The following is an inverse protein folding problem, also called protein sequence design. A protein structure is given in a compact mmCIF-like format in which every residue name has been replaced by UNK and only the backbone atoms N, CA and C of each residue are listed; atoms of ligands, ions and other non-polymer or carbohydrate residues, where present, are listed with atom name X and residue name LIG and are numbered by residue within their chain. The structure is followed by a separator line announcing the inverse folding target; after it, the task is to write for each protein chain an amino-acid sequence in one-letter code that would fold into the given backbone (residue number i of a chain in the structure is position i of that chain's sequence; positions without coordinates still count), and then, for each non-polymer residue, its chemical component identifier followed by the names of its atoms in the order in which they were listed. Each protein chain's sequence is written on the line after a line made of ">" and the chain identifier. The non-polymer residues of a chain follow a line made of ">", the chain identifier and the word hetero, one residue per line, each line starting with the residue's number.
data_IF_771714753311
#
_entry.id   IF_771714753311
#
_cell.length_a   1.000
_cell.length_b   1.000
_cell.length_c   1.000
_cell.angle_alpha   90.00
_cell.angle_beta   90.00
_cell.angle_gamma   90.00
#
_symmetry.space_group_name_H-M   'P 1'
#
loop_
_entity.id
_entity.type
_entity.pdbx_description
1 polymer ?
#
# COMPACT_ATOMS: atom_id res chain seq x y z
N UNK A 1 10.42 17.70 -19.09
CA UNK A 1 10.60 18.71 -17.56
C UNK A 1 9.55 19.62 -18.12
N UNK A 2 9.14 20.23 -18.76
CA UNK A 2 7.49 21.06 -19.18
C UNK A 2 6.73 20.31 -18.03
N UNK A 3 6.10 19.56 -17.79
CA UNK A 3 5.20 19.12 -16.53
C UNK A 3 5.48 19.18 -14.92
N UNK A 4 6.97 19.49 -15.04
CA UNK A 4 7.59 19.70 -13.16
C UNK A 4 7.87 21.12 -13.37
N UNK A 5 8.06 22.15 -13.92
CA UNK A 5 8.58 23.03 -13.67
C UNK A 5 7.94 24.08 -14.35
N UNK A 6 6.88 25.28 -13.59
CA UNK A 6 6.61 26.07 -14.73
C UNK A 6 7.20 27.22 -14.91
N UNK A 7 8.65 27.58 -13.84
CA UNK A 7 9.14 28.97 -13.63
C UNK A 7 10.26 28.91 -15.40
N UNK A 8 10.05 30.03 -15.22
CA UNK A 8 10.76 30.62 -16.25
C UNK A 8 11.91 31.57 -15.86
N UNK A 9 13.00 31.83 -16.75
CA UNK A 9 14.67 31.69 -16.10
C UNK A 9 15.17 30.70 -15.70
N UNK A 10 14.51 29.35 -15.35
CA UNK A 10 15.92 28.60 -14.68
C UNK A 10 17.59 28.89 -14.94
N UNK A 11 17.99 28.81 -13.90
CA UNK A 11 19.16 28.26 -14.27
C UNK A 11 19.99 26.92 -14.89
N UNK A 12 21.07 27.04 -14.85
CA UNK A 12 21.51 25.31 -15.19
C UNK A 12 21.80 24.74 -14.20
N UNK A 13 21.91 25.11 -12.44
CA UNK A 13 21.39 24.05 -11.62
C UNK A 13 20.17 23.87 -11.30
N UNK A 14 19.07 24.52 -11.59
CA UNK A 14 17.71 24.62 -11.42
C UNK A 14 17.10 23.12 -12.51
N UNK A 15 17.99 23.50 -13.60
CA UNK A 15 17.51 22.17 -14.78
C UNK A 15 18.01 20.98 -14.05
N UNK A 16 19.15 20.91 -13.76
CA UNK A 16 20.10 19.50 -13.20
C UNK A 16 19.11 19.26 -12.02
N UNK A 17 19.00 20.19 -10.81
CA UNK A 17 17.82 19.20 -9.67
C UNK A 17 16.70 18.96 -10.47
N UNK A 18 16.04 19.41 -11.30
CA UNK A 18 14.79 19.17 -12.23
C UNK A 18 14.68 17.51 -12.88
N UNK A 19 16.25 18.10 -13.58
CA UNK A 19 16.16 15.91 -13.81
C UNK A 19 16.60 15.43 -13.04
N UNK A 20 17.60 15.56 -11.97
CA UNK A 20 17.79 14.41 -10.97
C UNK A 20 16.85 14.07 -10.32
N UNK A 21 15.35 15.03 -9.48
CA UNK A 21 14.28 14.83 -9.39
C UNK A 21 13.16 14.10 -10.59
N UNK A 22 13.31 14.37 -11.51
CA UNK A 22 12.79 13.14 -12.43
C UNK A 22 13.21 11.65 -12.76
N UNK A 23 14.31 11.42 -12.40
CA UNK A 23 14.70 10.14 -12.24
C UNK A 23 14.77 9.70 -11.19
N UNK A 24 14.31 10.06 -9.95
CA UNK A 24 14.08 9.83 -8.78
C UNK A 24 12.53 9.19 -8.88
N UNK A 25 11.88 9.91 -10.09
CA UNK A 25 9.96 9.42 -9.86
C UNK A 25 10.15 7.96 -10.04
N UNK A 26 11.17 7.26 -10.80
CA UNK A 26 10.99 5.83 -10.34
C UNK A 26 10.74 5.04 -9.06
N UNK A 27 11.54 5.81 -7.99
CA UNK A 27 11.66 5.38 -6.56
C UNK A 27 9.84 5.06 -6.15
N UNK A 28 9.28 6.06 -6.29
CA UNK A 28 7.62 5.54 -5.92
C UNK A 28 7.25 4.35 -6.52
N UNK A 29 7.44 3.79 -7.98
CA UNK A 29 6.96 2.38 -8.29
C UNK A 29 7.31 1.48 -7.51
N UNK A 30 8.46 1.77 -7.14
CA UNK A 30 9.10 0.48 -6.21
C UNK A 30 8.28 0.38 -4.98
N UNK A 31 8.60 1.92 -4.85
CA UNK A 31 7.96 2.02 -3.15
C UNK A 31 5.94 0.93 -3.13
N UNK A 32 5.15 1.93 -4.11
CA UNK A 32 4.06 1.19 -4.32
C UNK A 32 4.22 -0.29 -4.32
N UNK A 33 5.14 -0.93 -5.11
CA UNK A 33 5.33 -2.31 -5.53
C UNK A 33 5.57 -3.19 -3.87
N UNK A 34 6.70 -2.41 -3.08
CA UNK A 34 6.87 -3.37 -2.13
C UNK A 34 5.65 -2.66 -0.95
N UNK A 35 5.06 -1.82 -1.05
CA UNK A 35 3.67 -1.78 -0.05
C UNK A 35 2.71 -2.22 -0.53
N UNK A 36 2.54 -2.79 -1.60
CA UNK A 36 1.51 -3.98 -2.16
C UNK A 36 1.97 -5.45 -1.88
N UNK A 37 2.87 -5.65 -2.12
CA UNK A 37 3.53 -6.92 -2.26
C UNK A 37 3.92 -7.34 -1.14
N UNK A 38 4.69 -6.53 -0.42
CA UNK A 38 5.60 -6.86 0.84
C UNK A 38 4.64 -6.55 2.27
N UNK A 39 3.95 -5.25 2.43
CA UNK A 39 3.79 -4.80 3.31
C UNK A 39 2.00 -5.37 3.74
N UNK A 40 1.44 -5.43 2.06
CA UNK A 40 -0.21 -5.95 2.12
C UNK A 40 -1.25 -5.48 2.02
N UNK A 41 -0.95 -3.64 1.33
CA UNK A 41 -1.61 -3.18 0.85
C UNK A 41 -3.21 -3.83 0.33
N UNK A 42 -3.19 -4.17 -0.31
CA UNK A 42 -4.18 -5.10 -1.02
C UNK A 42 -4.47 -6.19 -0.14
N UNK A 43 -3.68 -6.78 0.81
CA UNK A 43 -4.20 -8.37 1.90
C UNK A 43 -5.70 -7.97 2.39
N UNK A 44 -5.99 -7.11 3.15
CA UNK A 44 -6.77 -7.06 4.02
C UNK A 44 -8.22 -6.97 3.42
N UNK A 45 -9.29 -7.70 3.57
CA UNK A 45 -10.87 -7.59 2.84
C UNK A 45 -11.58 -6.24 3.85
N UNK A 46 -11.04 -5.14 3.71
CA UNK A 46 -12.07 -3.92 4.47
C UNK A 46 -13.31 -3.78 3.82
N UNK A 47 -14.18 -3.56 4.51
CA UNK A 47 -15.52 -3.47 4.13
C UNK A 47 -16.07 -1.98 4.01
N UNK A 48 -15.60 -1.22 4.54
CA UNK A 48 -15.29 0.52 4.30
C UNK A 48 -14.55 1.95 3.95
N UNK A 49 -14.48 2.30 3.56
CA UNK A 49 -13.46 3.58 2.77
C UNK A 49 -12.87 3.87 4.20
N UNK A 50 -13.46 4.48 5.40
CA UNK A 50 -12.61 5.02 6.50
C UNK A 50 -11.77 3.66 6.86
N UNK A 51 -11.96 2.17 6.83
CA UNK A 51 -11.41 1.53 7.67
C UNK A 51 -10.09 1.01 6.71
N UNK A 52 -10.06 1.33 5.41
CA UNK A 52 -8.93 1.17 3.86
C UNK A 52 -7.86 2.33 4.61
N UNK A 53 -8.19 3.74 4.39
CA UNK A 53 -8.21 4.75 5.06
C UNK A 53 -6.69 4.45 6.13
N UNK A 54 -7.60 4.25 7.07
CA UNK A 54 -6.98 3.64 8.52
C UNK A 54 -5.41 2.30 7.98
N UNK A 55 -6.23 1.60 7.48
CA UNK A 55 -4.71 0.63 6.55
C UNK A 55 -3.39 0.96 6.02
N UNK A 56 -4.19 2.33 5.16
CA UNK A 56 -3.22 3.20 5.00
C UNK A 56 -2.28 3.42 5.46
N UNK A 57 -2.95 4.55 6.39
CA UNK A 57 -1.73 5.03 7.41
C UNK A 57 -1.24 4.06 8.46
N UNK A 58 -1.46 2.75 8.34
CA UNK A 58 -0.43 1.58 9.49
C UNK A 58 0.87 1.83 8.14
N UNK A 59 0.31 1.10 7.02
CA UNK A 59 1.95 1.17 6.17
C UNK A 59 2.32 2.26 5.94
N UNK A 60 1.94 3.44 5.90
CA UNK A 60 2.59 4.32 6.03
C UNK A 60 3.82 4.54 6.89
N UNK A 61 3.36 4.59 8.16
CA UNK A 61 4.04 4.27 9.53
C UNK A 61 5.22 3.35 9.62
N UNK A 62 4.56 1.84 9.61
CA UNK A 62 5.54 0.80 9.29
C UNK A 62 6.00 1.27 8.13
N UNK A 63 6.37 1.60 6.83
CA UNK A 63 7.56 2.09 5.92
C UNK A 63 8.47 3.21 6.35
N UNK A 64 7.69 3.70 7.15
CA UNK A 64 8.51 4.62 7.94
C UNK A 64 9.65 4.17 8.98
N UNK A 65 9.09 3.67 9.31
CA UNK A 65 9.89 2.70 11.04
C UNK A 65 10.90 1.78 10.22
N UNK A 66 10.84 1.02 8.57
CA UNK A 66 12.11 0.20 8.22
C UNK A 66 13.17 1.41 7.78
N UNK A 67 12.54 2.55 7.35
CA UNK A 67 13.67 3.77 6.97
C UNK A 67 14.33 4.59 8.27
N UNK A 68 13.93 4.56 9.29
CA UNK A 68 14.09 4.88 10.37
C UNK A 68 15.05 4.31 10.72
N UNK A 69 14.79 2.62 10.80
CA UNK A 69 15.32 1.60 11.74
C UNK A 69 16.73 1.59 10.54
N UNK A 70 16.44 1.61 9.13
CA UNK A 70 18.04 0.85 8.42
C UNK A 70 19.39 1.01 9.11
N UNK A 71 19.50 2.21 9.85
CA UNK A 71 21.00 2.34 9.96
C UNK A 71 21.65 1.21 11.68
N UNK A 72 20.03 0.61 11.75
CA UNK A 72 20.19 -0.53 12.93
C UNK A 72 19.98 -1.74 12.59
N UNK A 73 19.82 -1.85 11.36
CA UNK A 73 19.56 -3.09 10.59
C UNK A 73 20.96 -3.81 10.37
N UNK A 74 21.01 -5.04 10.41
CA UNK A 74 22.45 -6.58 10.42
C UNK A 74 21.44 -6.49 8.87
N UNK A 75 22.02 -7.03 7.55
CA UNK A 75 22.07 -7.50 6.51
C UNK A 75 21.54 -9.03 6.38
N UNK A 76 20.51 -9.55 6.75
CA UNK A 76 20.15 -10.59 6.80
C UNK A 76 19.90 -11.43 5.66
N UNK A 77 20.71 -11.12 4.23
CA UNK A 77 20.92 -11.75 3.07
C UNK A 77 20.44 -12.83 3.17
N UNK A 78 19.90 -13.12 1.96
CA UNK A 78 20.11 -14.74 1.15
C UNK A 78 21.06 -14.72 0.31
N UNK A 79 21.66 -16.26 0.38
CA UNK A 79 22.97 -16.57 0.08
C UNK A 79 23.23 -16.04 -1.34
N UNK A 80 22.74 -15.93 -2.70
CA UNK A 80 22.87 -15.21 -3.83
C UNK A 80 22.28 -13.97 -3.43
N UNK A 81 22.40 -13.17 -2.63
CA UNK A 81 21.66 -11.67 -2.55
C UNK A 81 23.22 -10.99 -2.64
N UNK A 82 23.80 -10.24 -3.35
CA UNK A 82 24.59 -9.21 -2.79
C UNK A 82 24.88 -8.28 -1.41
N UNK A 83 25.98 -8.18 -1.52
CA UNK A 83 26.02 -7.40 0.34
C UNK A 83 25.88 -6.29 0.06
N UNK A 84 25.76 -5.62 1.14
CA UNK A 84 24.71 -4.23 1.32
C UNK A 84 25.44 -3.42 2.26
N UNK A 85 25.64 -2.34 2.44
CA UNK A 85 26.25 -1.74 3.61
C UNK A 85 24.85 -0.81 4.11
N UNK A 86 24.81 -0.61 5.63
CA UNK A 86 23.50 -0.66 6.46
C UNK A 86 23.14 0.68 5.78
N UNK A 87 23.48 1.60 4.90
CA UNK A 87 22.93 3.27 4.50
C UNK A 87 22.39 2.44 2.91
N UNK A 88 22.73 1.94 2.53
CA UNK A 88 21.85 1.60 1.09
C UNK A 88 20.77 -0.08 1.48
N UNK A 89 20.69 -0.36 2.45
CA UNK A 89 19.35 -1.72 2.62
C UNK A 89 18.27 -1.04 2.32
N UNK A 90 17.62 -1.82 1.37
CA UNK A 90 16.32 -1.64 0.57
C UNK A 90 15.07 -1.63 2.16
N UNK A 91 13.62 -1.19 2.34
CA UNK A 91 13.19 -1.84 3.29
C UNK A 91 12.70 -3.01 3.28
N UNK A 92 12.29 -3.56 2.41
CA UNK A 92 12.55 -5.36 2.29
C UNK A 92 14.25 -5.82 3.51
N UNK A 93 14.79 -5.42 2.63
CA UNK A 93 15.90 -5.88 3.40
C UNK A 93 16.18 -5.97 5.10
N UNK A 94 15.88 -4.46 5.51
CA UNK A 94 15.43 -3.94 6.55
C UNK A 94 14.09 -5.06 7.36
N UNK A 95 13.09 -5.04 6.75
CA UNK A 95 12.16 -5.64 7.40
C UNK A 95 12.40 -7.22 7.72
N UNK A 96 13.48 -7.81 6.99
CA UNK A 96 13.39 -9.33 7.46
C UNK A 96 14.30 -9.27 8.80
N UNK A 97 15.00 -7.96 9.32
CA UNK A 97 15.90 -7.94 10.10
C UNK A 97 15.09 -7.22 11.84
N UNK A 98 14.40 -6.52 11.08
CA UNK A 98 13.70 -5.77 11.89
C UNK A 98 12.92 -6.70 12.78
N UNK A 99 12.28 -7.39 13.58
CA UNK A 99 11.81 -8.58 14.37
C UNK A 99 13.26 -8.64 15.30
N UNK A 100 14.53 -8.56 14.98
CA UNK A 100 15.54 -8.57 16.03
C UNK A 100 15.78 -7.02 16.51
N UNK A 101 15.29 -6.01 15.57
CA UNK A 101 15.74 -4.95 16.04
C UNK A 101 14.13 -4.56 17.18
N UNK A 102 13.24 -4.78 16.85
CA UNK A 102 12.12 -4.62 17.74
C UNK A 102 12.32 -5.25 19.19
N UNK A 103 12.96 -6.19 19.61
CA UNK A 103 13.36 -6.49 20.68
C UNK A 103 13.97 -5.39 21.61
N UNK A 104 14.74 -4.80 21.14
CA UNK A 104 15.40 -3.71 21.67
C UNK A 104 14.87 -2.58 21.55
N UNK A 105 13.51 -2.16 21.15
CA UNK A 105 12.97 -1.05 21.27
C UNK A 105 12.23 -0.82 22.24
N UNK A 106 11.94 0.45 22.80
CA UNK A 106 10.96 0.74 23.97
C UNK A 106 9.72 -0.05 22.96
N UNK A 107 8.75 -0.43 24.14
CA UNK A 107 7.20 -1.00 23.64
C UNK A 107 6.52 0.01 24.37
N UNK A 108 6.06 1.31 23.57
CA UNK A 108 4.92 2.31 24.67
C UNK A 108 3.71 1.78 24.80
N UNK A 109 3.29 0.06 24.23
CA UNK A 109 1.42 -0.45 24.53
C UNK A 109 2.22 -0.97 26.13
N UNK A 110 1.03 -1.03 26.49
CA UNK A 110 0.87 -1.13 28.05
C UNK A 110 0.58 -2.65 27.57
N UNK A 111 0.70 -4.24 28.66
CA UNK A 111 0.32 -5.24 28.44
C UNK A 111 -1.00 -5.22 28.61
N UNK A 112 -1.93 -6.08 27.74
CA UNK A 112 -2.94 -6.20 27.30
C UNK A 112 -4.11 -7.14 28.60
N UNK A 113 -4.49 -6.64 28.63
CA UNK A 113 -5.54 -6.74 30.04
C UNK A 113 -5.47 -8.17 29.61
N UNK A 114 -5.46 -9.36 30.67
CA UNK A 114 -6.08 -10.39 30.76
C UNK A 114 -7.90 -10.44 30.24
N UNK A 115 -8.18 -11.08 29.24
CA UNK A 115 -9.51 -11.35 28.67
C UNK A 115 -9.74 -12.71 28.82
N UNK A 116 -10.52 -13.20 29.69
CA UNK A 116 -11.31 -14.65 29.34
C UNK A 116 -12.10 -14.91 27.61
N UNK A 117 -11.74 -15.97 27.57
CA UNK A 117 -12.89 -16.42 26.54
C UNK A 117 -13.89 -15.67 26.66
N UNK A 118 -14.66 -15.07 25.95
CA UNK A 118 -16.37 -14.39 26.02
C UNK A 118 -17.08 -16.05 26.27
N UNK A 119 -17.94 -15.23 26.78
CA UNK A 119 -18.84 -16.77 26.95
C UNK A 119 -19.82 -17.29 25.53
N UNK A 120 -18.88 -16.96 24.76
CA UNK A 120 -19.20 -17.49 22.94
C UNK A 120 -20.48 -16.99 22.60
N UNK A 121 -20.99 -17.64 21.19
CA UNK A 121 -22.31 -17.00 20.85
C UNK A 121 -23.55 -18.09 21.63
N UNK A 122 -24.27 -17.63 22.13
CA UNK A 122 -25.49 -18.67 22.67
C UNK A 122 -25.87 -19.72 21.82
N UNK A 123 -26.19 -20.87 22.17
CA UNK A 123 -26.64 -21.72 21.10
C UNK A 123 -28.62 -21.51 20.70
N UNK A 124 -28.42 -21.45 19.33
CA UNK A 124 -29.67 -21.24 18.64
C UNK A 124 -29.93 -19.58 18.69
N UNK A 125 -28.68 -18.81 18.60
CA UNK A 125 -28.86 -17.25 18.29
C UNK A 125 -28.21 -17.79 16.81
N UNK A 126 -29.40 -17.13 15.76
CA UNK A 126 -29.26 -16.96 14.18
C UNK A 126 -28.58 -15.00 14.29
N UNK A 127 -28.42 -15.20 13.22
CA UNK A 127 -27.37 -14.06 12.81
C UNK A 127 -28.92 -13.18 12.64
N UNK A 128 -29.18 -12.00 12.81
CA UNK A 128 -30.81 -11.15 12.49
C UNK A 128 -29.82 -10.24 11.67
N UNK A 129 -28.74 -9.91 11.52
CA UNK A 129 -28.60 -8.69 10.48
C UNK A 129 -28.09 -9.55 9.62
N UNK A 130 -28.25 -9.73 8.20
CA UNK A 130 -27.20 -10.05 7.64
C UNK A 130 -26.21 -8.33 7.26
N UNK A 131 -25.28 -9.03 6.65
CA UNK A 131 -24.19 -7.17 5.67
C UNK A 131 -24.92 -7.03 4.68
N UNK A 132 -24.81 -5.56 4.41
CA UNK A 132 -25.61 -5.45 3.06
C UNK A 132 -24.88 -5.55 2.14
N UNK A 133 -24.97 -6.06 1.20
CA UNK A 133 -24.55 -6.86 -0.19
C UNK A 133 -24.54 -5.63 -1.43
N UNK A 134 -23.44 -4.77 -1.50
CA UNK A 134 -23.49 -3.94 -2.76
C UNK A 134 -23.28 -4.82 -3.58
N UNK A 135 -23.89 -4.17 -5.13
CA UNK A 135 -23.69 -5.12 -6.46
C UNK A 135 -22.46 -4.82 -6.64
N UNK A 136 -21.42 -5.76 -7.09
CA UNK A 136 -20.20 -5.60 -7.54
C UNK A 136 -20.73 -5.40 -9.08
N UNK A 137 -20.35 -4.32 -9.56
CA UNK A 137 -20.78 -3.51 -10.83
C UNK A 137 -19.48 -3.73 -11.85
N UNK A 138 -19.47 -5.06 -12.50
CA UNK A 138 -18.94 -5.76 -13.06
C UNK A 138 -19.87 -6.31 -14.26
N UNK A 139 -20.30 -4.95 -15.18
CA UNK A 139 -19.57 -5.30 -16.75
C UNK A 139 -20.78 -6.43 -17.17
N UNK A 140 -21.86 -5.69 -17.33
CA UNK A 140 -22.89 -6.45 -18.40
C UNK A 140 -22.21 -6.10 -19.62
N UNK A 141 -21.94 -7.64 -19.61
CA UNK A 141 -21.43 -7.83 -21.57
C UNK A 141 -22.07 -6.95 -22.60
N UNK A 142 -21.61 -6.22 -23.26
CA UNK A 142 -22.55 -5.30 -24.53
C UNK A 142 -22.32 -6.40 -25.38
N UNK A 143 -22.89 -6.77 -25.62
CA UNK A 143 -23.85 -6.88 -27.19
C UNK A 143 -25.13 -6.16 -27.67
N UNK A 144 -25.86 -5.81 -26.33
CA UNK A 144 -27.43 -5.60 -26.34
C UNK A 144 -27.54 -4.17 -26.54
N UNK A 145 -26.52 -3.36 -26.41
CA UNK A 145 -26.42 -1.58 -26.47
C UNK A 145 -26.48 -1.11 -27.57
N UNK A 146 -26.22 -2.32 -29.11
CA UNK A 146 -25.78 -2.00 -30.16
C UNK A 146 -26.95 -2.39 -31.38
N UNK A 147 -27.67 -2.97 -30.86
CA UNK A 147 -28.98 -3.49 -31.53
C UNK A 147 -30.14 -2.09 -31.17
N UNK A 148 -29.64 -1.42 -29.91
CA UNK A 148 -30.71 -0.15 -30.33
C UNK A 148 -30.36 1.21 -31.01
N UNK A 149 -29.44 1.26 -31.29
CA UNK A 149 -28.83 2.33 -32.08
C UNK A 149 -29.08 2.01 -33.89
N UNK A 150 -29.41 1.09 -34.02
CA UNK A 150 -29.56 0.34 -35.47
C UNK A 150 -30.72 0.34 -36.54
N UNK A 151 -31.31 1.39 -36.72
CA UNK A 151 -32.16 1.36 -38.08
C UNK A 151 -32.57 3.40 -38.50
N UNK A 152 -31.61 3.73 -39.24
CA UNK A 152 -32.10 5.08 -40.11
C UNK A 152 -33.58 4.69 -41.09
N UNK A 153 -34.86 4.91 -40.70
CA UNK A 153 -36.09 4.56 -41.64
C UNK A 153 -35.72 5.57 -42.77
N UNK A 154 -36.11 4.79 -43.98
CA UNK A 154 -35.69 5.29 -45.01
C UNK A 154 -37.42 5.52 -45.45
N UNK A 155 -38.08 6.76 -45.40
CA UNK A 155 -39.33 7.12 -46.19
C UNK A 155 -39.04 8.09 -47.55
N UNK A 156 -39.23 7.82 -48.63
CA UNK A 156 -39.62 8.46 -49.58
C UNK A 156 -38.60 10.14 -49.60
#
# INVERSE_FOLDING_TARGET
>A
MWSWSSKTGATPDDVDRFWQAFLRRFDLEHTFRFVKQTLGWTTPKLRTPEAADRWTWILIVAHTQLRLTRPLAADLRRPWEKPTTSDRLTPARVRRGFRNIRAHLACPARVPKPRGAGPGRPPGSKNKRSAPRYDVGKTVKRPESLKAIGKPGRAW
#
